data_IF_606743203176
#
_entry.id   IF_606743203176
#
_cell.length_a   1.000
_cell.length_b   1.000
_cell.length_c   1.000
_cell.angle_alpha   90.00
_cell.angle_beta   90.00
_cell.angle_gamma   90.00
#
_symmetry.space_group_name_H-M   'P 1'
#
loop_
_entity.id
_entity.type
_entity.pdbx_description
1 polymer ?
#
# COMPACT_ATOMS: atom_id res chain seq x y z
N UNK A 1 6.51 -15.69 14.66
CA UNK A 1 6.87 -14.55 13.57
C UNK A 1 5.88 -14.51 12.12
N UNK A 2 4.51 -13.75 12.47
CA UNK A 2 3.08 -14.04 11.65
C UNK A 2 3.75 -13.89 10.32
N UNK A 3 3.48 -15.09 9.28
CA UNK A 3 3.93 -15.14 7.99
C UNK A 3 3.19 -13.71 7.87
N UNK A 4 4.09 -12.79 6.94
CA UNK A 4 3.55 -11.79 6.29
C UNK A 4 3.07 -12.13 5.07
N UNK A 5 1.86 -12.01 4.83
CA UNK A 5 1.07 -12.20 3.54
C UNK A 5 1.35 -10.96 2.82
N UNK A 6 2.63 -11.20 1.61
CA UNK A 6 3.18 -10.00 1.02
C UNK A 6 1.57 -9.78 0.23
N UNK A 7 1.47 -10.80 -0.40
CA UNK A 7 0.41 -10.70 -2.20
C UNK A 7 -0.85 -10.00 -1.47
N UNK A 8 -1.51 -10.04 0.01
CA UNK A 8 -2.34 -9.46 -0.02
C UNK A 8 -2.36 -7.96 0.76
N UNK A 9 -1.44 -7.60 1.32
CA UNK A 9 -0.91 -6.57 1.09
C UNK A 9 -0.70 -5.63 -0.02
N UNK A 10 0.45 -6.05 -1.00
CA UNK A 10 0.41 -5.77 -2.19
C UNK A 10 -1.23 -4.97 -2.97
N UNK A 11 -1.91 -6.37 -2.76
CA UNK A 11 -3.65 -6.17 -2.89
C UNK A 11 -4.16 -4.70 -2.06
N UNK A 12 -3.92 -4.63 -1.36
CA UNK A 12 -4.40 -2.92 -0.39
C UNK A 12 -3.69 -2.09 -1.56
N UNK A 13 -2.65 -2.07 -0.99
CA UNK A 13 -1.63 -1.04 -1.86
C UNK A 13 -2.00 -0.48 -3.00
N UNK A 14 -2.14 -1.68 -4.24
CA UNK A 14 -2.85 -1.00 -5.43
C UNK A 14 -4.43 -0.83 -5.52
N UNK A 15 -5.48 -1.51 -4.47
CA UNK A 15 -6.72 -0.93 -4.50
C UNK A 15 -7.01 0.51 -3.69
N UNK A 16 -6.03 0.87 -2.77
CA UNK A 16 -5.89 1.71 -2.32
C UNK A 16 -6.88 3.09 -2.41
N UNK A 17 -7.01 3.58 -3.75
CA UNK A 17 -8.23 4.39 -3.77
C UNK A 17 -9.37 4.09 -4.05
N UNK A 18 -9.57 2.98 -4.89
CA UNK A 18 -10.67 2.36 -5.03
C UNK A 18 -11.46 2.04 -2.97
N UNK A 19 -10.83 2.04 -2.36
CA UNK A 19 -11.23 1.54 -0.94
C UNK A 19 -11.22 2.76 -0.52
N UNK A 20 -10.36 3.66 -0.51
CA UNK A 20 -10.65 5.04 -0.13
C UNK A 20 -12.04 5.88 -0.50
N UNK A 21 -12.42 5.71 -1.97
CA UNK A 21 -13.83 5.75 -2.20
C UNK A 21 -15.06 4.92 -1.71
N UNK A 22 -14.78 3.90 -1.68
CA UNK A 22 -15.69 2.76 -0.76
C UNK A 22 -15.41 3.21 0.51
N UNK A 23 -14.48 3.72 1.72
CA UNK A 23 -14.64 4.06 2.87
C UNK A 23 -15.14 5.65 2.89
N UNK A 24 -15.05 6.67 1.89
CA UNK A 24 -16.01 7.34 1.66
C UNK A 24 -17.71 7.69 1.61
N UNK A 25 -17.72 7.24 0.50
CA UNK A 25 -19.09 6.48 0.11
C UNK A 25 -19.97 5.34 1.05
N UNK A 26 -19.69 4.33 1.67
CA UNK A 26 -20.25 3.88 2.46
C UNK A 26 -21.47 2.88 1.90
N UNK A 27 -20.90 1.85 0.62
CA UNK A 27 -21.76 1.28 -0.06
C UNK A 27 -22.91 0.76 1.16
N UNK A 28 -24.09 0.79 0.83
CA UNK A 28 -25.34 0.48 1.59
C UNK A 28 -25.64 -1.22 1.47
N UNK A 29 -24.95 -2.03 1.11
CA UNK A 29 -24.51 -3.65 1.01
C UNK A 29 -23.03 -4.00 1.72
N UNK A 30 -22.65 -3.48 2.42
CA UNK A 30 -21.37 -3.77 2.79
C UNK A 30 -22.06 -3.73 4.79
N UNK A 31 -21.31 -4.75 4.96
CA UNK A 31 -22.12 -5.23 6.74
C UNK A 31 -21.21 -3.88 7.70
N UNK A 32 -20.64 -4.09 8.86
CA UNK A 32 -20.31 -3.03 9.96
C UNK A 32 -18.47 -3.84 10.07
N UNK A 33 -18.44 -5.05 9.63
CA UNK A 33 -17.38 -6.08 9.99
C UNK A 33 -16.68 -5.50 8.72
N UNK A 34 -17.06 -5.37 7.53
CA UNK A 34 -16.56 -5.05 6.16
C UNK A 34 -16.02 -3.79 6.29
N UNK A 35 -16.91 -2.88 7.03
CA UNK A 35 -16.52 -1.64 6.85
C UNK A 35 -15.62 -1.08 8.25
N UNK A 36 -15.38 -1.93 9.07
CA UNK A 36 -14.23 -1.89 9.93
C UNK A 36 -13.09 -2.40 9.46
N UNK A 37 -12.96 -3.07 8.52
CA UNK A 37 -11.88 -4.02 8.21
C UNK A 37 -11.32 -2.94 6.58
N UNK A 38 -12.23 -2.64 5.96
CA UNK A 38 -12.16 -1.33 5.32
C UNK A 38 -11.35 -0.23 6.06
N UNK A 39 -11.82 0.08 6.86
CA UNK A 39 -11.75 1.59 7.77
C UNK A 39 -9.92 0.89 8.03
N UNK A 40 -9.87 0.32 8.82
CA UNK A 40 -8.54 0.07 9.26
C UNK A 40 -7.08 -0.11 8.24
N UNK A 41 -7.45 -1.31 7.22
CA UNK A 41 -6.75 -0.94 5.92
C UNK A 41 -6.59 0.71 5.53
N UNK A 42 -7.60 1.31 5.05
CA UNK A 42 -7.76 2.83 4.56
C UNK A 42 -6.49 4.10 5.32
N UNK A 43 -6.81 3.80 6.81
CA UNK A 43 -6.21 3.95 7.45
C UNK A 43 -4.83 3.68 7.91
N UNK A 44 -4.37 2.32 7.66
CA UNK A 44 -3.11 2.05 7.75
C UNK A 44 -2.62 2.47 6.71
N UNK A 45 -2.83 2.15 5.37
CA UNK A 45 -1.83 2.45 4.35
C UNK A 45 -1.69 4.31 4.33
N UNK A 46 -2.68 5.05 4.81
CA UNK A 46 -2.80 5.90 4.91
C UNK A 46 -1.62 6.59 5.51
N UNK A 47 -1.77 6.45 6.52
CA UNK A 47 -0.85 6.64 7.82
C UNK A 47 0.74 6.52 7.56
N UNK A 48 1.05 5.10 6.52
CA UNK A 48 2.18 4.72 6.46
C UNK A 48 3.07 5.58 5.01
N UNK A 49 1.39 5.96 4.39
CA UNK A 49 2.08 6.94 3.06
C UNK A 49 2.46 8.29 3.73
N UNK A 50 1.45 8.95 4.53
CA UNK A 50 1.87 10.05 5.46
C UNK A 50 3.42 10.51 6.03
N UNK A 51 3.39 9.29 6.81
CA UNK A 51 4.75 9.15 7.65
C UNK A 51 6.02 8.32 7.04
N UNK A 52 5.88 9.13 6.12
CA UNK A 52 7.51 8.40 5.03
C UNK A 52 7.68 9.17 4.10
N UNK A 53 9.13 9.58 4.23
CA UNK A 53 9.88 10.80 3.38
C UNK A 53 9.47 10.80 1.86
N UNK A 54 9.66 11.75 1.19
CA UNK A 54 9.31 12.02 0.08
C UNK A 54 9.77 11.09 -0.95
N UNK A 55 10.75 10.56 -1.13
CA UNK A 55 11.74 9.41 -1.38
C UNK A 55 10.19 7.92 -1.04
N UNK A 56 9.99 7.89 -0.35
CA UNK A 56 9.18 6.87 0.17
C UNK A 56 8.09 6.99 -0.78
N UNK A 57 7.58 8.38 -0.84
CA UNK A 57 5.98 8.21 -1.29
C UNK A 57 6.15 8.51 -2.43
N UNK A 58 7.13 8.30 -3.22
CA UNK A 58 7.49 8.25 -4.54
C UNK A 58 7.33 7.25 -5.37
N UNK A 59 8.39 6.40 -4.47
CA UNK A 59 8.28 4.80 -4.51
C UNK A 59 6.60 3.94 -4.78
N UNK A 60 6.15 4.58 -3.43
CA UNK A 60 4.50 4.03 -3.24
C UNK A 60 3.88 4.37 -4.53
N UNK A 61 3.86 5.69 -4.84
CA UNK A 61 2.75 6.29 -6.27
C UNK A 61 3.31 5.49 -7.51
N UNK A 62 4.49 5.64 -7.80
CA UNK A 62 4.78 4.47 -9.14
C UNK A 62 5.18 2.92 -8.93
N UNK A 63 4.75 2.66 -7.61
CA UNK A 63 4.83 1.02 -7.83
C UNK A 63 3.84 0.63 -7.45
N UNK A 64 2.54 1.34 -7.25
CA UNK A 64 0.80 1.03 -6.76
C UNK A 64 -0.01 1.81 -7.39
N UNK A 65 0.34 3.21 -6.75
CA UNK A 65 -1.16 3.68 -7.32
C UNK A 65 -0.80 4.42 -8.83
N UNK A 66 -0.11 4.74 -9.64
CA UNK A 66 0.27 5.22 -10.65
C UNK A 66 -0.64 3.67 -11.93
N UNK A 67 -1.14 3.96 -13.10
CA UNK A 67 -1.81 3.40 -13.72
C UNK A 67 -0.73 3.01 -14.94
N UNK A 68 0.51 3.13 -14.51
CA UNK A 68 1.38 3.28 -15.99
C UNK A 68 1.82 1.97 -16.41
N UNK A 69 1.59 1.13 -15.49
CA UNK A 69 2.14 -0.53 -15.55
C UNK A 69 4.00 -0.64 -15.68
N UNK A 70 4.60 0.60 -14.85
CA UNK A 70 6.18 0.32 -15.15
C UNK A 70 6.86 -0.87 -14.43
N UNK A 71 7.42 -1.18 -15.14
CA UNK A 71 8.40 -2.48 -14.65
C UNK A 71 9.50 -1.86 -13.59
N UNK A 72 10.05 -3.12 -12.75
CA UNK A 72 10.72 -2.32 -11.63
C UNK A 72 12.36 -1.80 -12.01
N UNK A 73 12.35 -2.19 -13.48
CA UNK A 73 13.61 -1.88 -13.41
C UNK A 73 13.51 -0.24 -13.68
N UNK A 74 12.39 0.09 -14.55
CA UNK A 74 12.13 1.40 -14.65
C UNK A 74 11.40 2.64 -13.86
N UNK A 75 10.80 1.70 -12.72
CA UNK A 75 10.94 2.80 -11.80
C UNK A 75 11.96 2.49 -11.08
N UNK A 76 13.03 1.89 -10.75
CA UNK A 76 14.78 1.73 -10.62
C UNK A 76 15.23 2.78 -10.68
N UNK A 77 15.17 2.98 -12.57
CA UNK A 77 15.85 4.33 -12.84
C UNK A 77 15.56 5.57 -12.62
N UNK A 78 13.56 6.02 -12.68
CA UNK A 78 13.67 6.58 -12.35
C UNK A 78 13.69 7.04 -10.92
N UNK A 79 13.89 6.44 -9.95
CA UNK A 79 14.25 6.98 -8.93
C UNK A 79 15.87 7.09 -8.33
N UNK A 80 16.55 6.90 -9.25
CA UNK A 80 18.20 6.74 -9.40
C UNK A 80 18.48 5.91 -8.53
N UNK A 81 17.92 4.61 -7.99
CA UNK A 81 18.27 3.44 -7.30
C UNK A 81 18.27 1.97 -8.02
N UNK A 82 19.25 0.77 -7.16
CA UNK A 82 19.14 -0.14 -7.94
C UNK A 82 17.89 -0.96 -7.85
N UNK A 83 17.50 -1.97 -9.10
CA UNK A 83 16.42 -2.84 -8.48
C UNK A 83 16.20 -3.14 -7.09
N UNK A 84 17.24 -3.60 -6.81
CA UNK A 84 17.43 -4.73 -5.43
C UNK A 84 17.12 -3.80 -4.23
N UNK A 85 17.42 -2.55 -4.04
CA UNK A 85 16.81 -0.92 -3.35
C UNK A 85 15.28 -1.31 -3.59
N UNK A 86 15.12 -1.18 -4.88
CA UNK A 86 13.65 -0.96 -4.81
C UNK A 86 12.64 -1.81 -4.32
N UNK A 87 12.96 -3.12 -4.39
CA UNK A 87 12.36 -4.14 -3.82
C UNK A 87 12.71 -4.28 -2.58
N UNK A 88 13.90 -4.07 -1.59
CA UNK A 88 13.86 -3.95 -0.64
C UNK A 88 13.11 -2.62 0.22
N UNK A 89 12.94 -1.95 -0.60
CA UNK A 89 12.05 -0.74 0.18
C UNK A 89 10.75 -1.17 0.44
N UNK A 90 9.90 -1.77 -0.90
CA UNK A 90 8.42 -1.97 -1.06
C UNK A 90 8.36 -3.47 -0.15
N UNK A 91 9.21 -4.06 0.21
CA UNK A 91 9.17 -4.99 1.56
C UNK A 91 9.40 -4.01 2.69
N UNK A 92 9.96 -3.41 3.02
CA UNK A 92 10.34 -2.73 4.11
C UNK A 92 8.26 -1.75 4.39
N UNK A 93 8.03 -0.87 3.22
CA UNK A 93 6.63 -0.47 3.17
C UNK A 93 5.47 -1.17 3.55
N UNK A 94 5.87 -2.60 2.97
CA UNK A 94 4.83 -3.61 2.94
C UNK A 94 4.32 -3.91 4.64
N UNK A 95 5.81 -4.30 4.84
CA UNK A 95 6.20 -4.54 6.53
C UNK A 95 5.38 -3.56 7.68
N UNK A 96 5.21 -2.21 7.02
CA UNK A 96 4.85 -1.40 7.87
C UNK A 96 3.55 -0.94 7.75
N UNK A 97 2.87 -1.17 6.76
CA UNK A 97 1.60 -1.77 6.06
C UNK A 97 1.26 -2.67 6.98
N UNK A 98 1.70 -4.15 7.22
CA UNK A 98 0.64 -4.78 8.08
C UNK A 98 1.00 -4.20 9.41
N UNK A 99 1.61 -3.89 10.02
CA UNK A 99 2.28 -3.46 11.63
C UNK A 99 1.15 -2.31 11.88
N UNK A 100 0.69 -1.64 10.71
CA UNK A 100 -0.73 -0.20 10.76
C UNK A 100 -2.14 -0.94 10.56
N UNK A 101 -2.12 -1.80 9.66
CA UNK A 101 -3.40 -1.94 9.70
C UNK A 101 -3.90 -3.58 10.73
N UNK A 102 -2.92 -3.80 11.76
CA UNK A 102 -2.85 -4.66 13.09
C UNK A 102 -3.18 -6.12 11.79
N UNK A 103 -2.45 -6.25 11.14
CA UNK A 103 -2.43 -7.15 10.64
C UNK A 103 -2.22 -8.77 11.34
N UNK A 104 -2.53 -9.66 11.97
CA UNK A 104 -2.11 -10.49 13.37
C UNK A 104 -2.07 -11.65 12.72
#
# INVERSE_FOLDING_TARGET
MTDVDYPILERYMRNYHSMVDNYKNKPSDMDDLQYMNLESIVKGVTQVYNDSDVKVQQIIKLSWWEDNNYTEDVIADVMGISELTLRHAKEVILKRVAKAVEYV
#
